data_IF_159756868341
#
_entry.id   IF_159756868341
#
_cell.length_a   1.000
_cell.length_b   1.000
_cell.length_c   1.000
_cell.angle_alpha   90.00
_cell.angle_beta   90.00
_cell.angle_gamma   90.00
#
_symmetry.space_group_name_H-M   'P 1'
#
loop_
_entity.id
_entity.type
_entity.pdbx_description
1 polymer ?
#
# COMPACT_ATOMS: atom_id res chain seq x y z
N UNK A 1 -9.97 -3.63 -3.02
CA UNK A 1 -10.24 -2.41 -1.96
C UNK A 1 -10.35 -1.17 -2.83
N UNK A 2 -11.15 -0.51 -1.81
CA UNK A 2 -11.51 0.99 -2.62
C UNK A 2 -11.93 1.59 -1.12
N UNK A 3 -11.85 3.41 -1.70
CA UNK A 3 -12.40 3.95 -0.53
C UNK A 3 -13.35 3.83 0.63
N UNK A 4 -13.31 3.35 1.58
CA UNK A 4 -14.40 3.09 2.49
C UNK A 4 -14.21 1.94 3.22
N UNK A 5 -13.37 1.12 2.50
CA UNK A 5 -12.37 -0.36 3.02
C UNK A 5 -11.98 -0.01 4.49
N UNK A 6 -12.01 -1.18 5.30
CA UNK A 6 -11.59 -1.65 6.57
C UNK A 6 -10.90 -2.60 7.13
N UNK A 7 -9.82 -2.63 7.81
CA UNK A 7 -9.07 -3.99 8.54
C UNK A 7 -7.71 -4.00 8.19
N UNK A 8 -7.38 -5.64 8.58
CA UNK A 8 -6.09 -5.69 8.14
C UNK A 8 -5.42 -5.53 6.72
N UNK A 9 -6.31 -5.44 5.80
CA UNK A 9 -5.59 -5.81 4.68
C UNK A 9 -5.40 -4.32 4.16
N UNK A 10 -5.98 -3.18 4.64
CA UNK A 10 -6.17 -1.69 4.55
C UNK A 10 -4.70 -1.08 5.17
N UNK A 11 -4.34 -1.91 6.59
CA UNK A 11 -3.37 -1.50 7.17
C UNK A 11 -2.12 -2.57 6.62
N UNK A 12 -2.18 -3.18 5.84
CA UNK A 12 -0.81 -3.83 4.99
C UNK A 12 -0.48 -2.71 3.97
N UNK A 13 -1.60 -2.10 3.43
CA UNK A 13 -1.40 -1.37 2.43
C UNK A 13 -0.87 -0.15 2.93
N UNK A 14 -1.36 0.22 3.71
CA UNK A 14 -1.23 1.62 4.28
C UNK A 14 0.61 1.85 4.95
N UNK A 15 0.95 0.36 5.56
CA UNK A 15 2.72 0.02 5.68
C UNK A 15 3.34 0.05 4.44
N UNK A 16 2.78 -0.60 3.04
CA UNK A 16 3.27 -0.46 2.03
C UNK A 16 3.92 0.70 1.38
N UNK A 17 2.54 1.76 1.23
CA UNK A 17 2.51 2.99 1.23
C UNK A 17 3.73 4.19 1.90
N UNK A 18 3.13 3.75 3.01
CA UNK A 18 4.22 4.53 4.07
C UNK A 18 5.74 4.30 3.87
N UNK A 19 6.01 2.97 3.86
CA UNK A 19 7.32 2.12 3.99
C UNK A 19 8.36 2.11 2.50
N UNK A 20 7.47 1.63 1.49
CA UNK A 20 7.84 1.63 0.22
C UNK A 20 7.44 2.73 -1.14
N UNK A 21 6.83 4.01 -0.39
CA UNK A 21 6.76 4.67 -1.54
C UNK A 21 7.17 6.00 -0.96
N UNK A 22 7.09 6.41 0.68
CA UNK A 22 7.85 7.14 1.08
C UNK A 22 5.94 8.38 1.38
N UNK A 23 4.88 7.07 2.07
CA UNK A 23 3.85 8.77 1.61
C UNK A 23 3.60 8.40 3.09
N UNK A 24 3.10 9.58 3.83
CA UNK A 24 3.02 10.50 4.55
C UNK A 24 0.66 9.80 5.11
N UNK A 25 0.73 8.46 5.29
CA UNK A 25 -0.59 7.93 5.72
C UNK A 25 -0.63 7.43 6.81
N UNK A 26 -1.85 7.52 7.70
CA UNK A 26 -2.06 7.01 8.74
C UNK A 26 -2.08 5.18 8.50
N UNK A 27 -1.65 4.62 9.24
CA UNK A 27 -1.89 2.93 9.50
C UNK A 27 -2.68 2.97 10.57
N UNK A 28 -4.09 3.34 10.45
CA UNK A 28 -5.39 3.24 10.96
C UNK A 28 -6.25 1.95 10.47
N UNK A 29 -6.07 1.54 9.56
CA UNK A 29 -6.85 0.07 8.62
C UNK A 29 -7.78 0.70 8.04
N UNK A 30 -7.91 2.05 8.26
CA UNK A 30 -9.23 2.85 7.00
C UNK A 30 -8.48 3.33 6.08
N UNK A 31 -9.65 2.98 5.24
CA UNK A 31 -9.02 3.35 3.50
C UNK A 31 -9.87 4.63 3.22
N UNK A 32 -9.29 5.99 3.74
CA UNK A 32 -9.89 7.25 3.47
C UNK A 32 -9.17 7.85 2.20
N UNK A 33 -9.51 9.33 2.27
CA UNK A 33 -9.23 10.09 0.78
C UNK A 33 -7.26 9.94 0.94
N UNK A 34 -6.73 9.96 2.34
CA UNK A 34 -5.48 10.24 2.31
C UNK A 34 -4.55 8.89 1.67
N UNK A 35 -5.58 7.91 2.38
CA UNK A 35 -5.32 6.24 1.87
C UNK A 35 -4.99 5.98 0.05
N UNK A 36 -6.22 6.97 -0.27
CA UNK A 36 -6.54 6.54 -1.72
C UNK A 36 -5.25 7.33 -2.65
N UNK A 37 -5.24 8.58 -2.32
CA UNK A 37 -4.57 9.49 -2.55
C UNK A 37 -2.65 8.84 -2.89
N UNK A 38 -2.81 8.18 -1.95
CA UNK A 38 -1.20 7.76 -1.80
C UNK A 38 -1.30 6.42 -2.31
N UNK A 39 -2.34 5.71 -2.48
CA UNK A 39 -2.05 4.76 -3.87
C UNK A 39 -2.07 4.70 -5.24
N UNK A 40 -2.92 6.38 -5.41
CA UNK A 40 -2.55 6.61 -6.64
C UNK A 40 -1.26 7.05 -7.19
N UNK A 41 -0.60 7.59 -6.36
CA UNK A 41 0.99 7.84 -6.57
C UNK A 41 2.14 6.43 -6.74
N UNK A 42 1.51 5.03 -5.66
CA UNK A 42 2.00 4.25 -5.93
C UNK A 42 1.79 3.23 -7.44
N UNK A 43 0.41 3.45 -7.81
CA UNK A 43 0.07 3.24 -9.14
C UNK A 43 0.88 3.96 -10.02
N UNK A 44 1.27 4.94 -10.27
CA UNK A 44 1.97 5.62 -11.34
C UNK A 44 3.18 5.26 -11.03
N UNK A 45 4.18 4.94 -9.70
CA UNK A 45 5.72 4.79 -9.73
C UNK A 45 5.54 3.13 -10.54
N UNK A 46 4.30 2.60 -10.13
CA UNK A 46 4.12 1.15 -10.66
C UNK A 46 3.81 0.95 -11.99
N UNK A 47 4.20 1.48 -12.63
CA UNK A 47 3.50 2.27 -14.05
C UNK A 47 2.11 1.25 -14.71
N UNK A 48 1.01 1.64 -13.46
CA UNK A 48 -0.48 1.10 -14.09
C UNK A 48 -1.39 2.22 -13.50
N UNK A 49 -2.81 2.18 -13.70
CA UNK A 49 -3.40 3.02 -13.70
C UNK A 49 -4.17 3.35 -12.41
N UNK A 50 -3.69 4.60 -12.45
CA UNK A 50 -4.21 5.48 -11.42
C UNK A 50 -5.14 5.93 -11.13
N UNK A 51 -6.36 4.58 -10.85
CA UNK A 51 -7.49 4.69 -10.23
C UNK A 51 -7.94 4.86 -8.68
N UNK A 52 -6.90 4.91 -7.80
CA UNK A 52 -6.93 4.51 -6.63
C UNK A 52 -7.39 3.21 -6.10
N UNK A 53 -7.98 2.20 -7.23
CA UNK A 53 -8.76 1.16 -6.45
C UNK A 53 -7.50 0.23 -6.57
N UNK A 54 -7.04 -0.81 -5.30
CA UNK A 54 -6.60 -1.69 -5.08
C UNK A 54 -7.54 -2.74 -5.75
N UNK A 55 -6.98 -3.29 -7.00
CA UNK A 55 -7.75 -5.03 -7.96
C UNK A 55 -6.39 -5.48 -8.19
N UNK A 56 -5.99 -6.35 -8.68
CA UNK A 56 -5.62 -7.61 -8.42
C UNK A 56 -4.23 -6.72 -9.79
N UNK A 57 -4.71 -6.22 -10.46
CA UNK A 57 -3.59 -5.48 -11.41
C UNK A 57 -2.51 -4.39 -10.65
N UNK A 58 -3.27 -3.82 -9.37
CA UNK A 58 -2.35 -3.20 -8.30
C UNK A 58 -1.81 -3.70 -7.26
N UNK A 59 -2.83 -4.75 -6.95
CA UNK A 59 -1.80 -6.20 -6.12
C UNK A 59 -0.53 -6.44 -6.50
N UNK A 60 -0.04 -7.08 -7.75
CA UNK A 60 0.76 -7.19 -8.85
C UNK A 60 1.98 -6.46 -8.96
N UNK A 61 1.55 -5.35 -8.95
CA UNK A 61 2.54 -4.22 -9.39
C UNK A 61 3.44 -3.18 -8.30
N UNK A 62 2.42 -3.24 -7.21
CA UNK A 62 2.94 -2.28 -6.28
C UNK A 62 3.45 -2.68 -5.20
N UNK A 63 5.07 -2.23 -4.98
CA UNK A 63 5.81 -2.89 -3.75
C UNK A 63 5.35 -3.13 -2.55
N UNK A 64 5.97 -4.49 -1.64
CA UNK A 64 5.42 -4.61 -0.31
C UNK A 64 6.47 -4.58 0.65
N UNK A 65 6.81 -4.49 1.43
CA UNK A 65 7.22 -5.09 2.91
C UNK A 65 7.62 -6.09 2.81
N UNK A 66 8.55 -6.81 2.55
CA UNK A 66 9.34 -8.08 2.78
C UNK A 66 9.89 -7.98 3.96
N UNK A 67 9.65 -9.21 4.85
CA UNK A 67 10.08 -8.90 6.02
C UNK A 67 11.04 -10.26 6.05
N UNK A 68 12.07 -10.25 7.32
CA UNK A 68 12.70 -11.50 7.22
C UNK A 68 11.71 -12.34 7.97
N UNK A 69 11.95 -14.04 8.04
CA UNK A 69 10.92 -14.55 8.41
C UNK A 69 11.67 -15.41 9.85
N UNK A 70 13.16 -14.87 9.73
CA UNK A 70 13.91 -15.02 10.85
C UNK A 70 13.52 -14.30 12.59
N UNK A 71 13.73 -12.63 11.83
CA UNK A 71 13.53 -11.79 12.89
C UNK A 71 12.59 -10.78 12.63
N UNK A 72 11.48 -11.31 11.75
CA UNK A 72 10.29 -10.16 11.75
C UNK A 72 10.71 -9.03 11.38
N UNK A 73 12.03 -8.63 11.16
CA UNK A 73 12.52 -7.15 10.78
C UNK A 73 11.97 -6.91 9.24
N UNK A 74 11.91 -6.20 9.04
CA UNK A 74 11.80 -5.42 7.62
C UNK A 74 13.43 -5.44 6.34
N UNK A 75 13.14 -6.06 5.61
CA UNK A 75 14.22 -6.04 4.69
C UNK A 75 14.79 -5.25 3.72
N UNK A 76 13.33 -5.18 2.83
CA UNK A 76 13.17 -4.36 1.80
C UNK A 76 11.84 -4.38 1.14
N UNK A 77 11.86 -3.45 0.49
CA UNK A 77 10.97 -2.96 -0.69
C UNK A 77 10.60 -3.82 -1.92
N UNK A 78 9.73 -5.08 -2.26
CA UNK A 78 10.00 -5.88 -3.49
C UNK A 78 8.39 -6.82 -3.68
#
# INVERSE_FOLDING_TARGET
MAQGSTGAGVTSLQKALRHCYGRNVAIDGVFGPATKAALEYAQGRAGVSQDGEYGPVTRNAILWGRYSIETGAKVRCA
#
